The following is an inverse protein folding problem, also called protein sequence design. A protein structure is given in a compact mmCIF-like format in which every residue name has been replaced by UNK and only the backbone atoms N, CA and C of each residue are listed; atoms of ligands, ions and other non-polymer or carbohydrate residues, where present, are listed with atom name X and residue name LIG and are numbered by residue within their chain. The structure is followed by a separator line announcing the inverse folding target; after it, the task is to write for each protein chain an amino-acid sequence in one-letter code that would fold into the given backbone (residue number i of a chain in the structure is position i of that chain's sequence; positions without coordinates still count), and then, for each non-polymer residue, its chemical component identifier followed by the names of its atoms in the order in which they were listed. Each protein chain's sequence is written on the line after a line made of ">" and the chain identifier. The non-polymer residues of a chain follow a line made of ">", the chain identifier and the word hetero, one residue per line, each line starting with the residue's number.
data_IF_199130064375
#
_entry.id   IF_199130064375
#
_cell.length_a   1.000
_cell.length_b   1.000
_cell.length_c   1.000
_cell.angle_alpha   90.00
_cell.angle_beta   90.00
_cell.angle_gamma   90.00
#
_symmetry.space_group_name_H-M   'P 1'
#
loop_
_entity.id
_entity.type
_entity.pdbx_description
1 polymer ?
#
# COMPACT_ATOMS: atom_id res chain seq x y z
N UNK A 1 18.67 5.79 9.46
CA UNK A 1 17.85 4.74 9.14
C UNK A 1 18.95 4.02 7.73
N UNK A 2 19.14 4.74 6.72
CA UNK A 2 19.95 4.57 5.42
C UNK A 2 21.36 4.40 5.71
N UNK A 3 21.80 4.57 6.95
CA UNK A 3 23.35 4.57 7.38
C UNK A 3 23.50 3.28 7.76
N UNK A 4 22.61 3.18 7.88
CA UNK A 4 22.99 0.91 8.93
C UNK A 4 23.01 0.02 7.27
N UNK A 5 22.53 -0.04 6.04
CA UNK A 5 22.84 -0.53 5.01
C UNK A 5 24.07 -0.88 4.80
N UNK A 6 24.48 -2.05 4.90
CA UNK A 6 25.57 -2.13 4.32
C UNK A 6 25.57 -3.01 3.38
N UNK A 7 25.76 -2.56 2.06
CA UNK A 7 25.30 -2.57 0.42
C UNK A 7 26.60 -3.68 0.05
N UNK A 8 27.44 -3.53 0.74
CA UNK A 8 29.02 -4.62 0.70
C UNK A 8 28.70 -5.83 1.06
N UNK A 9 27.61 -5.99 1.98
CA UNK A 9 27.15 -7.35 2.33
C UNK A 9 26.16 -8.21 1.57
N UNK A 10 25.25 -6.84 1.40
CA UNK A 10 23.85 -7.34 0.68
C UNK A 10 24.42 -7.30 -0.63
N UNK A 11 25.31 -6.91 -1.52
CA UNK A 11 25.61 -6.83 -3.00
C UNK A 11 24.67 -8.37 -3.36
N UNK A 12 25.53 -9.50 -3.03
CA UNK A 12 25.66 -11.25 -3.50
C UNK A 12 23.55 -10.92 -3.87
N UNK A 13 23.14 -10.90 -2.48
CA UNK A 13 21.73 -11.52 -2.64
C UNK A 13 20.72 -10.56 -3.33
N UNK A 14 21.55 -9.13 -3.35
CA UNK A 14 20.67 -8.21 -4.47
C UNK A 14 21.10 -8.65 -6.06
N UNK A 15 22.20 -8.83 -6.58
CA UNK A 15 22.30 -9.06 -7.62
C UNK A 15 21.76 -10.45 -7.69
N UNK A 16 21.45 -11.39 -7.41
CA UNK A 16 21.27 -12.99 -6.94
C UNK A 16 19.67 -12.47 -7.46
N UNK A 17 19.29 -11.49 -6.75
CA UNK A 17 17.51 -11.53 -6.76
C UNK A 17 17.30 -10.70 -7.82
N UNK A 18 17.86 -9.71 -8.88
CA UNK A 18 18.14 -9.43 -10.04
C UNK A 18 17.57 -10.15 -11.06
N UNK A 19 18.65 -10.88 -10.74
CA UNK A 19 18.86 -12.35 -11.98
C UNK A 19 17.84 -13.17 -11.90
N UNK A 20 16.99 -13.84 -10.99
CA UNK A 20 15.57 -14.46 -10.47
C UNK A 20 14.57 -13.47 -11.06
N UNK A 21 14.50 -12.38 -10.79
CA UNK A 21 13.60 -11.53 -11.06
C UNK A 21 13.36 -11.50 -12.60
N UNK A 22 14.62 -11.29 -13.59
CA UNK A 22 14.97 -11.26 -14.95
C UNK A 22 14.45 -13.11 -15.14
N UNK A 23 14.90 -14.02 -15.03
CA UNK A 23 14.57 -15.04 -15.19
C UNK A 23 12.78 -15.29 -15.04
N UNK A 24 12.09 -14.99 -14.03
CA UNK A 24 10.63 -15.05 -13.61
C UNK A 24 9.86 -14.23 -15.24
N UNK A 25 10.52 -12.83 -15.15
CA UNK A 25 10.37 -11.77 -16.34
C UNK A 25 10.17 -12.67 -17.52
N UNK A 26 10.85 -13.28 -18.14
CA UNK A 26 11.02 -13.94 -19.15
C UNK A 26 10.64 -14.93 -19.46
N UNK A 27 10.68 -16.01 -18.14
CA UNK A 27 9.36 -17.13 -18.40
C UNK A 27 7.62 -16.66 -18.44
N UNK A 28 7.02 -15.37 -17.45
CA UNK A 28 6.07 -15.07 -17.92
C UNK A 28 5.68 -14.74 -19.57
N UNK A 29 6.77 -13.59 -20.05
CA UNK A 29 6.95 -13.37 -20.82
C UNK A 29 6.78 -14.67 -22.30
N UNK A 30 7.52 -15.03 -22.18
CA UNK A 30 7.42 -16.65 -23.12
C UNK A 30 6.01 -17.51 -22.97
N UNK A 31 5.33 -17.68 -21.91
CA UNK A 31 3.69 -18.20 -21.67
C UNK A 31 3.11 -17.39 -22.63
N UNK A 32 3.37 -15.91 -22.14
CA UNK A 32 2.34 -14.96 -22.90
C UNK A 32 2.33 -14.58 -24.63
N UNK A 33 3.40 -14.50 -25.19
CA UNK A 33 3.66 -14.26 -26.30
C UNK A 33 3.62 -15.88 -27.12
N UNK A 34 3.95 -17.06 -26.19
CA UNK A 34 3.52 -18.49 -27.21
C UNK A 34 5.29 -18.15 -27.76
N UNK A 35 6.34 -17.42 -27.41
CA UNK A 35 7.03 -17.44 -28.41
C UNK A 35 8.05 -17.44 -27.11
N UNK A 36 9.15 -18.01 -27.56
CA UNK A 36 10.59 -18.67 -26.47
C UNK A 36 11.89 -16.54 -27.09
N UNK A 37 11.13 -16.19 -25.75
CA UNK A 37 11.70 -14.42 -25.50
C UNK A 37 13.16 -14.77 -24.68
N UNK A 38 13.99 -15.27 -25.24
CA UNK A 38 15.79 -15.10 -24.88
C UNK A 38 16.02 -13.90 -24.45
N UNK A 39 15.77 -12.71 -25.46
CA UNK A 39 16.58 -11.43 -24.98
C UNK A 39 16.56 -10.77 -23.06
N UNK A 40 16.09 -10.88 -22.62
CA UNK A 40 15.56 -10.91 -21.23
C UNK A 40 17.01 -11.55 -20.27
N UNK A 41 17.49 -12.82 -20.60
CA UNK A 41 18.26 -13.66 -20.22
C UNK A 41 19.60 -12.83 -20.77
N UNK A 42 19.89 -12.83 -21.97
CA UNK A 42 21.05 -12.31 -22.28
C UNK A 42 21.13 -11.09 -21.82
N UNK A 43 20.48 -10.11 -21.63
CA UNK A 43 20.77 -8.80 -21.02
C UNK A 43 21.23 -9.08 -19.35
N UNK A 44 20.42 -10.15 -18.86
CA UNK A 44 20.84 -10.66 -16.82
C UNK A 44 22.21 -10.87 -16.81
N UNK A 45 22.70 -12.18 -18.10
CA UNK A 45 24.30 -12.67 -17.95
C UNK A 45 25.03 -11.34 -17.30
N UNK A 46 25.58 -10.70 -18.43
CA UNK A 46 26.53 -9.76 -17.93
C UNK A 46 26.42 -9.15 -16.89
N UNK A 47 25.22 -8.41 -16.54
CA UNK A 47 24.81 -8.57 -15.24
C UNK A 47 25.05 -8.73 -13.61
N UNK A 48 24.85 -10.29 -14.10
CA UNK A 48 25.31 -11.40 -13.08
C UNK A 48 27.12 -11.05 -12.48
N UNK A 49 27.40 -11.24 -13.78
CA UNK A 49 28.84 -11.58 -13.92
C UNK A 49 29.66 -10.18 -13.79
N UNK A 50 29.22 -9.15 -13.97
CA UNK A 50 29.70 -7.86 -13.70
C UNK A 50 29.71 -7.57 -12.20
N UNK A 51 28.21 -7.84 -11.47
CA UNK A 51 27.90 -7.59 -10.22
C UNK A 51 28.90 -8.38 -9.59
N UNK A 52 28.72 -9.40 -10.02
CA UNK A 52 29.87 -10.41 -8.87
C UNK A 52 31.50 -10.26 -8.94
N UNK A 53 31.91 -10.05 -10.20
CA UNK A 53 33.47 -9.45 -10.49
C UNK A 53 33.70 -8.34 -10.13
N UNK A 54 33.10 -7.32 -10.45
CA UNK A 54 33.36 -5.87 -10.03
C UNK A 54 32.82 -5.27 -8.61
N UNK A 55 33.76 -5.09 -7.54
CA UNK A 55 32.76 -4.74 -6.05
C UNK A 55 32.70 -3.44 -6.33
N UNK A 56 32.85 -2.56 -7.11
CA UNK A 56 32.68 -0.83 -7.61
C UNK A 56 31.30 -0.67 -8.00
N UNK A 57 30.89 -1.71 -9.45
CA UNK A 57 29.43 -1.80 -10.20
C UNK A 57 28.71 -2.32 -8.95
N UNK A 58 29.06 -3.69 -8.41
CA UNK A 58 27.85 -4.31 -7.78
C UNK A 58 27.38 -3.79 -6.51
N UNK A 59 28.04 -3.11 -6.08
CA UNK A 59 27.60 -2.19 -4.99
C UNK A 59 26.88 -1.06 -4.97
N UNK A 60 27.15 -0.16 -7.07
CA UNK A 60 26.12 0.98 -7.55
C UNK A 60 25.18 0.61 -7.87
N UNK A 61 25.07 -0.68 -8.48
CA UNK A 61 23.68 -1.17 -8.90
C UNK A 61 22.70 -1.78 -7.56
N UNK A 62 23.31 -2.40 -6.84
CA UNK A 62 22.73 -2.34 -5.55
C UNK A 62 22.25 -1.42 -4.39
N UNK A 63 22.78 -0.15 -4.70
CA UNK A 63 22.38 1.12 -4.14
C UNK A 63 21.38 1.79 -5.02
N UNK A 64 21.11 1.57 -6.55
CA UNK A 64 20.43 1.95 -6.84
C UNK A 64 18.83 0.94 -7.30
N UNK A 65 19.28 -0.09 -6.69
CA UNK A 65 18.15 -0.87 -6.84
C UNK A 65 17.31 -0.78 -5.53
N UNK A 66 18.04 -0.17 -4.38
CA UNK A 66 17.76 -0.17 -3.24
C UNK A 66 16.65 1.46 -2.88
N UNK A 67 17.09 2.19 -4.11
CA UNK A 67 16.32 3.54 -4.34
C UNK A 67 15.25 3.73 -4.72
N UNK A 68 15.30 2.56 -5.62
CA UNK A 68 13.99 1.95 -6.80
C UNK A 68 13.75 1.37 -5.53
N UNK A 69 13.37 0.28 -5.07
CA UNK A 69 12.37 0.06 -3.59
C UNK A 69 11.96 0.59 -2.79
N UNK A 70 13.06 2.02 -2.67
CA UNK A 70 12.35 2.76 -1.40
C UNK A 70 11.30 3.79 -1.90
N UNK A 71 11.42 4.20 -3.49
CA UNK A 71 10.49 4.57 -3.46
C UNK A 71 8.68 4.05 -4.03
N UNK A 72 9.08 2.60 -4.26
CA UNK A 72 8.20 1.43 -5.01
C UNK A 72 7.48 1.63 -3.28
N UNK A 73 8.21 1.32 -2.38
CA UNK A 73 7.81 0.69 -0.81
C UNK A 73 6.84 2.08 -0.20
N UNK A 74 7.47 3.64 -0.57
CA UNK A 74 6.53 4.85 -0.15
C UNK A 74 5.71 4.89 -1.32
N UNK A 75 5.92 4.43 -2.08
CA UNK A 75 4.07 4.53 -3.09
C UNK A 75 2.99 3.46 -2.58
N UNK A 76 3.35 2.05 -2.61
CA UNK A 76 2.49 1.09 -1.88
C UNK A 76 2.23 1.57 -0.76
N UNK A 77 2.77 2.09 0.03
CA UNK A 77 1.73 2.61 1.72
C UNK A 77 1.34 3.66 1.58
N UNK A 78 0.76 4.49 0.65
CA UNK A 78 -0.51 5.44 0.10
C UNK A 78 -1.23 4.58 -0.33
N UNK A 79 -0.88 4.07 -1.74
CA UNK A 79 -2.04 3.58 -2.48
C UNK A 79 -2.49 2.14 -2.23
N UNK A 80 -1.60 1.09 -1.44
CA UNK A 80 -2.04 -0.44 -0.85
C UNK A 80 -3.25 0.65 -0.15
N UNK A 81 -3.25 1.61 0.54
CA UNK A 81 -4.02 2.04 1.85
C UNK A 81 -5.66 2.87 1.22
N UNK A 82 -5.22 3.30 -0.02
CA UNK A 82 -6.27 3.39 -0.83
C UNK A 82 -6.88 2.83 -1.36
N UNK A 83 -6.30 1.80 -2.28
CA UNK A 83 -7.09 0.87 -2.55
C UNK A 83 -7.84 -0.23 -1.75
N UNK A 84 -6.99 -0.29 -0.72
CA UNK A 84 -7.70 -1.19 0.58
C UNK A 84 -9.21 -0.38 1.03
N UNK A 85 -9.12 0.80 0.80
CA UNK A 85 -10.30 1.40 1.42
C UNK A 85 -11.28 1.13 0.32
N UNK A 86 -11.21 1.37 -0.80
CA UNK A 86 -11.69 1.15 -1.81
C UNK A 86 -12.33 -0.40 -2.20
N UNK A 87 -11.77 -0.99 -2.05
CA UNK A 87 -12.04 -2.27 -2.19
C UNK A 87 -12.69 -3.07 -1.01
N UNK A 88 -12.43 -2.38 0.64
CA UNK A 88 -13.18 -3.15 1.54
C UNK A 88 -13.83 -1.95 1.77
N UNK A 89 -13.82 -0.76 2.68
CA UNK A 89 -14.76 -0.36 3.01
C UNK A 89 -15.52 0.63 2.42
N UNK A 90 -15.57 0.80 1.03
CA UNK A 90 -16.28 1.52 -0.04
C UNK A 90 -17.30 0.54 -0.50
N UNK A 91 -16.93 -0.66 -1.01
CA UNK A 91 -18.38 -1.54 -1.11
C UNK A 91 -19.16 -1.64 0.55
N UNK A 92 -18.71 -2.11 1.44
CA UNK A 92 -18.85 -2.61 2.24
C UNK A 92 -20.05 -1.52 2.87
N UNK A 93 -19.87 0.13 2.75
CA UNK A 93 -20.47 1.11 3.38
C UNK A 93 -21.97 1.40 1.66
N UNK A 94 -21.89 0.80 0.68
CA UNK A 94 -22.99 0.88 -0.11
C UNK A 94 -23.79 -0.57 0.17
N UNK A 95 -23.18 -1.57 0.21
CA UNK A 95 -23.93 -2.52 0.80
C UNK A 95 -24.64 -2.19 2.09
N UNK A 96 -24.19 -1.80 2.98
CA UNK A 96 -25.13 -0.73 3.62
C UNK A 96 -26.14 0.28 3.76
N UNK A 97 -25.70 1.40 2.84
CA UNK A 97 -26.61 1.66 2.22
C UNK A 97 -27.70 0.93 1.27
N UNK A 98 -27.55 -0.14 0.57
CA UNK A 98 -28.62 -1.10 0.00
C UNK A 98 -29.44 -1.83 0.96
N UNK A 99 -28.82 -2.10 2.32
CA UNK A 99 -29.38 -2.81 3.29
C UNK A 99 -30.56 -1.96 4.30
N UNK A 100 -30.89 -1.23 3.45
CA UNK A 100 -31.59 0.19 4.39
C UNK A 100 -31.11 0.50 5.97
N UNK A 101 -30.62 -0.03 6.72
CA UNK A 101 -29.30 0.75 7.62
C UNK A 101 -28.80 1.63 7.27
N UNK A 102 -29.82 2.77 7.56
CA UNK A 102 -29.53 3.83 6.86
C UNK A 102 -28.66 4.95 8.00
N UNK A 103 -28.97 4.57 9.21
CA UNK A 103 -28.59 5.28 10.39
C UNK A 103 -27.32 4.53 11.20
N UNK A 104 -26.24 4.39 10.89
CA UNK A 104 -25.17 4.17 11.69
C UNK A 104 -24.67 5.98 12.72
N UNK A 105 -25.44 6.39 12.17
CA UNK A 105 -24.90 7.79 12.78
C UNK A 105 -26.33 8.51 12.45
N UNK A 106 -26.52 8.45 13.95
CA UNK A 106 -28.37 9.29 14.20
C UNK A 106 -28.53 10.64 13.70
N UNK A 107 -28.39 10.47 12.11
CA UNK A 107 -29.08 11.58 11.34
C UNK A 107 -30.04 11.40 10.89
N UNK A 108 -31.02 10.61 11.40
CA UNK A 108 -32.83 11.31 11.09
C UNK A 108 -32.79 12.70 11.43
N UNK A 109 -32.89 13.54 10.01
CA UNK A 109 -33.80 14.53 9.70
C UNK A 109 -34.88 14.43 10.42
N UNK A 110 -34.53 14.72 11.72
CA UNK A 110 -35.78 15.58 12.17
C UNK A 110 -36.08 17.17 11.93
N UNK A 111 -37.10 17.64 11.60
CA UNK A 111 -37.71 18.68 11.31
C UNK A 111 -37.69 19.70 11.94
N UNK A 112 -37.44 19.20 13.67
CA UNK A 112 -36.63 19.83 15.02
C UNK A 112 -35.89 19.30 15.53
N UNK A 113 -34.78 19.80 15.87
CA UNK A 113 -34.16 19.12 17.30
C UNK A 113 -34.65 19.99 18.26
N UNK A 114 -35.94 20.64 17.99
CA UNK A 114 -36.13 20.92 19.81
C UNK A 114 -37.14 20.01 20.37
N UNK A 115 -36.56 19.36 20.83
CA UNK A 115 -37.78 18.12 22.16
C UNK A 115 -38.74 19.11 23.26
N UNK A 116 -39.97 18.77 22.68
CA UNK A 116 -40.82 19.65 23.75
C UNK A 116 -40.96 19.22 25.15
N UNK A 117 -40.07 19.52 25.49
CA UNK A 117 -40.03 19.50 27.62
C UNK A 117 -41.07 19.39 27.59
N UNK A 118 -42.68 19.01 28.17
CA UNK A 118 -43.34 19.15 28.68
C UNK A 118 -43.27 19.07 30.01
N UNK A 119 -42.04 19.81 30.83
CA UNK A 119 -42.52 19.67 32.34
C UNK A 119 -42.83 20.91 32.64
N UNK A 120 -43.60 20.27 33.53
CA UNK A 120 -44.42 21.63 34.79
C UNK A 120 -43.58 21.89 36.04
N UNK A 121 -42.79 23.41 35.35
CA UNK A 121 -41.83 23.99 36.75
C UNK A 121 -42.76 23.83 37.95
N UNK A 122 -42.32 23.42 39.34
CA UNK A 122 -42.43 23.20 40.21
C UNK A 122 -41.79 24.19 41.60
N UNK A 123 -41.98 24.80 42.40
CA UNK A 123 -41.14 25.77 42.57
C UNK A 123 -39.88 25.00 43.37
N UNK A 124 -39.78 23.69 43.91
CA UNK A 124 -38.67 22.99 43.95
C UNK A 124 -37.50 23.00 42.97
N UNK A 125 -38.25 23.16 41.51
CA UNK A 125 -37.19 23.53 40.73
C UNK A 125 -36.41 24.94 40.25
N UNK A 126 -36.81 25.61 41.34
CA UNK A 126 -36.19 26.92 41.15
C UNK A 126 -34.80 27.40 42.45
N UNK A 127 -34.85 26.25 43.62
CA UNK A 127 -33.91 26.98 44.44
C UNK A 127 -32.45 26.67 43.88
N UNK A 128 -32.06 26.10 42.71
CA UNK A 128 -31.46 25.74 42.01
C UNK A 128 -30.87 25.86 40.42
N UNK A 129 -30.96 26.66 39.93
CA UNK A 129 -31.01 27.16 38.40
C UNK A 129 -29.82 26.94 37.63
N UNK A 130 -28.81 26.48 37.99
CA UNK A 130 -27.64 25.98 37.23
C UNK A 130 -27.29 24.60 37.30
#
# INVERSE_FOLDING_TARGET
>A
MFSEINYRAKRKETVITIFILTIIISCVLSFRLSQIILWPIYLSMPILLLGLLNLTIGNAITWLWFRIMLSVGWFSSKVVLGIFYLIFICPYSIILRFIGKKDFLILKRKESTFSRRTHRFKSDDLDNPW
#
